data_IF_143222446476
#
_entry.id   IF_143222446476
#
_cell.length_a   1.000
_cell.length_b   1.000
_cell.length_c   1.000
_cell.angle_alpha   90.00
_cell.angle_beta   90.00
_cell.angle_gamma   90.00
#
_symmetry.space_group_name_H-M   'P 1'
#
loop_
_entity.id
_entity.type
_entity.pdbx_description
1 polymer ?
#
# COMPACT_ATOMS: atom_id res chain seq x y z
N UNK A 1 17.15 14.68 6.43
CA UNK A 1 16.59 13.17 6.30
C UNK A 1 15.13 12.95 5.63
N UNK A 2 15.04 11.97 4.12
CA UNK A 2 13.81 12.14 3.86
C UNK A 2 13.00 10.82 3.67
N UNK A 3 11.80 10.60 3.80
CA UNK A 3 11.13 9.81 3.94
C UNK A 3 9.57 9.50 2.80
N UNK A 4 10.12 8.10 2.12
CA UNK A 4 8.75 8.02 1.33
C UNK A 4 7.75 7.16 1.69
N UNK A 5 6.39 8.08 1.89
CA UNK A 5 5.44 6.98 2.26
C UNK A 5 4.14 6.41 0.95
N UNK A 6 4.56 5.19 0.89
CA UNK A 6 3.28 4.85 -0.22
C UNK A 6 2.30 4.36 0.20
N UNK A 7 0.98 5.05 -1.22
CA UNK A 7 -0.06 4.98 -0.92
C UNK A 7 -0.27 3.86 -2.37
N UNK A 8 -0.97 2.81 -2.15
CA UNK A 8 -0.69 1.35 -3.50
C UNK A 8 -1.93 1.68 -3.92
N UNK A 9 -2.79 1.58 -5.10
CA UNK A 9 -3.87 1.84 -5.17
C UNK A 9 -3.70 -0.03 -5.50
N UNK A 10 -5.19 -0.76 -5.14
CA UNK A 10 -5.55 -2.10 -4.87
C UNK A 10 -5.52 -2.45 -6.52
N UNK A 11 -4.61 -3.95 -6.55
CA UNK A 11 -4.71 -4.35 -8.04
C UNK A 11 -6.11 -4.92 -8.00
N UNK A 12 -7.08 -4.88 -8.70
CA UNK A 12 -7.88 -5.77 -9.14
C UNK A 12 -8.67 -6.16 -10.61
N UNK A 13 -9.24 -6.36 -11.42
CA UNK A 13 -9.82 -6.45 -12.40
C UNK A 13 -11.40 -6.56 -12.24
N UNK A 14 -11.52 -7.53 -11.09
CA UNK A 14 -12.97 -8.10 -10.93
C UNK A 14 -13.15 -7.45 -9.39
N UNK A 15 -12.74 -7.21 -8.88
CA UNK A 15 -13.12 -6.81 -7.35
C UNK A 15 -13.06 -5.63 -6.99
N UNK A 16 -13.67 -4.62 -6.14
CA UNK A 16 -13.24 -3.49 -5.39
C UNK A 16 -12.75 -3.71 -4.00
N UNK A 17 -11.41 -3.25 -4.77
CA UNK A 17 -10.14 -2.98 -3.09
C UNK A 17 -9.99 -2.13 -2.36
N UNK A 18 -10.45 -2.03 -1.18
CA UNK A 18 -10.36 -1.26 0.05
C UNK A 18 -9.61 -1.76 1.19
N UNK A 19 -8.65 -0.97 1.03
CA UNK A 19 -7.14 -1.77 1.96
C UNK A 19 -7.70 -1.29 3.28
N UNK A 20 -8.20 -0.03 3.60
CA UNK A 20 -8.41 0.99 4.98
C UNK A 20 -9.47 0.30 5.45
N UNK A 21 -10.43 -0.77 5.47
CA UNK A 21 -10.82 -1.53 5.60
C UNK A 21 -10.54 -2.93 6.68
N UNK A 22 -11.21 -3.34 7.64
CA UNK A 22 -11.26 -4.06 8.61
C UNK A 22 -10.01 -4.00 9.47
N UNK A 23 -9.50 -3.14 9.70
CA UNK A 23 -8.51 -2.85 10.30
C UNK A 23 -6.98 -2.35 9.43
N UNK A 24 -7.20 -2.26 8.44
CA UNK A 24 -6.25 -2.06 7.21
C UNK A 24 -5.63 -3.50 6.78
N UNK A 25 -6.49 -4.70 7.14
CA UNK A 25 -6.27 -5.54 6.36
C UNK A 25 -6.40 -5.55 5.08
N UNK A 26 -7.83 -5.06 4.86
CA UNK A 26 -8.43 -4.49 3.60
C UNK A 26 -9.86 -5.52 3.37
N UNK A 27 -10.27 -5.28 2.30
CA UNK A 27 -11.51 -5.83 1.78
C UNK A 27 -11.76 -6.50 0.58
N UNK A 28 -11.73 -7.45 -0.24
CA UNK A 28 -12.07 -6.97 -1.50
C UNK A 28 -13.67 -7.39 -1.81
N UNK A 29 -14.83 -6.64 -2.17
CA UNK A 29 -16.37 -6.63 -2.61
C UNK A 29 -16.04 -7.41 -4.12
N UNK A 30 -17.19 -8.53 -3.98
CA UNK A 30 -17.48 -9.27 -5.66
C UNK A 30 -19.32 -9.12 -4.92
N UNK A 31 -20.03 -9.10 -6.04
CA UNK A 31 -21.47 -9.13 -5.75
C UNK A 31 -21.97 -9.80 -7.03
N UNK A 32 -21.17 -9.87 -8.40
CA UNK A 32 -21.93 -10.90 -8.92
C UNK A 32 -21.57 -10.65 -10.12
N UNK A 33 -21.92 -11.80 -11.26
CA UNK A 33 -21.27 -11.44 -12.81
C UNK A 33 -22.13 -10.86 -13.93
N UNK A 34 -23.35 -10.83 -13.29
CA UNK A 34 -24.40 -10.10 -14.36
C UNK A 34 -23.91 -8.77 -14.80
N UNK A 35 -24.54 -8.16 -15.69
CA UNK A 35 -24.16 -6.42 -16.82
C UNK A 35 -24.03 -5.84 -15.53
N UNK A 36 -25.50 -5.65 -14.60
CA UNK A 36 -25.53 -4.59 -13.60
C UNK A 36 -24.72 -4.89 -12.44
N UNK A 37 -24.38 -6.15 -11.88
CA UNK A 37 -23.47 -6.10 -11.05
C UNK A 37 -21.69 -5.29 -11.31
N UNK A 38 -21.15 -5.74 -12.54
CA UNK A 38 -20.27 -5.36 -13.28
C UNK A 38 -20.48 -3.78 -13.39
N UNK A 39 -21.32 -3.37 -13.49
CA UNK A 39 -21.23 -2.03 -13.90
C UNK A 39 -21.01 -1.18 -12.31
N UNK A 40 -22.19 -1.76 -11.49
CA UNK A 40 -21.93 -1.29 -9.88
C UNK A 40 -20.48 -1.58 -9.84
N UNK A 41 -20.14 -2.17 -9.23
CA UNK A 41 -18.81 -2.57 -9.13
C UNK A 41 -17.42 -1.55 -9.63
N UNK A 42 -17.86 -1.33 -11.17
CA UNK A 42 -16.74 -0.66 -12.13
C UNK A 42 -17.33 0.72 -11.42
N UNK A 43 -18.32 1.45 -11.17
CA UNK A 43 -18.77 2.49 -10.42
C UNK A 43 -17.87 2.48 -8.69
N UNK A 44 -18.12 1.99 -8.24
CA UNK A 44 -18.18 1.44 -6.76
C UNK A 44 -16.31 1.30 -7.01
N UNK A 45 -15.67 0.87 -7.51
CA UNK A 45 -14.09 1.04 -7.66
C UNK A 45 -13.70 2.34 -8.08
N UNK A 46 -14.13 2.92 -9.16
CA UNK A 46 -13.77 4.52 -9.70
C UNK A 46 -14.10 5.64 -8.18
N UNK A 47 -15.08 4.92 -7.79
CA UNK A 47 -15.49 6.56 -6.60
C UNK A 47 -15.03 6.41 -5.37
N UNK A 48 -14.76 4.81 -5.02
CA UNK A 48 -14.45 4.61 -3.31
C UNK A 48 -13.06 4.32 -3.75
N UNK A 49 -11.85 5.08 -3.31
CA UNK A 49 -10.41 4.61 -3.19
C UNK A 49 -10.17 5.88 -2.04
N UNK A 50 -10.31 4.79 -0.74
CA UNK A 50 -9.56 5.58 0.50
C UNK A 50 -8.16 5.11 0.99
N UNK A 51 -7.61 6.56 1.04
CA UNK A 51 -5.98 6.60 1.36
C UNK A 51 -6.32 5.93 3.04
N UNK A 52 -5.31 4.98 3.42
CA UNK A 52 -4.93 4.25 4.33
C UNK A 52 -4.56 5.65 5.59
N UNK A 53 -5.57 5.63 6.35
CA UNK A 53 -5.32 6.89 7.17
C UNK A 53 -4.04 6.95 8.29
N UNK A 54 -3.46 5.64 8.92
CA UNK A 54 -2.34 5.54 9.10
C UNK A 54 -0.78 6.32 8.55
N UNK A 55 -1.06 6.25 7.44
CA UNK A 55 0.22 6.94 6.40
C UNK A 55 0.13 7.98 6.71
N UNK A 56 -1.25 8.91 7.24
CA UNK A 56 -1.25 10.19 7.76
C UNK A 56 -0.51 10.45 9.05
N UNK A 57 -0.62 9.61 9.61
CA UNK A 57 -0.19 9.10 11.08
C UNK A 57 1.22 9.40 10.73
N UNK A 58 1.62 8.16 10.36
CA UNK A 58 2.91 8.01 10.16
C UNK A 58 4.10 9.67 9.83
N UNK A 59 3.11 10.24 8.60
CA UNK A 59 3.43 11.61 8.05
C UNK A 59 3.33 12.78 8.86
N UNK A 60 2.88 12.66 10.26
CA UNK A 60 2.88 13.43 11.05
C UNK A 60 4.06 12.96 12.19
N UNK A 61 4.38 12.18 12.40
CA UNK A 61 5.25 11.73 13.49
C UNK A 61 6.64 11.96 12.83
N UNK A 62 6.87 11.67 11.83
CA UNK A 62 8.15 12.41 10.91
C UNK A 62 7.98 13.39 10.39
N UNK A 63 6.91 14.44 10.29
CA UNK A 63 7.00 15.78 10.06
C UNK A 63 7.23 16.29 11.99
N UNK A 64 6.87 15.89 12.61
CA UNK A 64 6.96 16.39 13.72
C UNK A 64 8.66 16.04 14.27
N UNK A 65 9.66 14.94 14.19
CA UNK A 65 10.96 14.65 13.97
C UNK A 65 11.53 15.47 12.81
N UNK A 66 10.90 16.31 12.27
CA UNK A 66 11.90 17.55 11.14
C UNK A 66 12.36 16.42 10.05
N UNK A 67 11.81 15.80 9.55
CA UNK A 67 11.99 14.60 8.24
C UNK A 67 11.00 15.41 7.51
N UNK A 68 11.56 15.28 6.02
CA UNK A 68 10.80 15.58 4.45
C UNK A 68 10.23 14.35 4.32
N UNK A 69 8.59 14.78 4.25
CA UNK A 69 7.47 13.88 4.13
C UNK A 69 7.00 13.85 2.69
N UNK A 70 7.19 12.51 1.72
CA UNK A 70 6.80 12.78 0.48
C UNK A 70 5.91 11.54 0.15
N UNK A 71 4.53 11.95 0.21
CA UNK A 71 3.37 10.87 -0.56
C UNK A 71 3.47 10.35 -1.73
N UNK A 72 3.95 9.27 -1.75
CA UNK A 72 3.98 8.30 -3.23
C UNK A 72 2.47 7.73 -3.41
N UNK A 73 1.72 7.99 -4.35
CA UNK A 73 0.82 7.98 -5.23
C UNK A 73 1.18 6.52 -6.22
N UNK A 74 0.89 5.24 -6.11
CA UNK A 74 1.10 3.68 -6.70
C UNK A 74 0.23 3.59 -7.29
N UNK A 75 -0.17 3.75 -9.05
CA UNK A 75 -1.33 2.63 -9.46
C UNK A 75 -1.17 1.66 -9.63
N UNK A 76 -1.72 0.97 -9.91
CA UNK A 76 -2.04 -0.74 -10.12
C UNK A 76 -0.50 -1.21 -10.83
N UNK A 77 0.11 -0.64 -11.88
CA UNK A 77 1.28 -1.17 -12.25
C UNK A 77 2.49 -1.24 -10.94
N UNK A 78 3.41 -1.90 -11.46
CA UNK A 78 5.19 -1.43 -10.84
C UNK A 78 6.10 -0.49 -11.38
N UNK A 79 5.56 0.43 -12.52
CA UNK A 79 5.77 1.71 -12.71
C UNK A 79 5.73 2.85 -11.90
N UNK A 80 7.00 3.26 -11.34
CA UNK A 80 6.64 4.99 -10.47
C UNK A 80 8.27 4.77 -10.53
N UNK A 81 8.34 6.41 -10.70
CA UNK A 81 9.52 6.88 -10.75
C UNK A 81 9.56 7.84 -8.92
N UNK A 82 10.76 7.60 -8.38
CA UNK A 82 11.01 8.14 -7.21
C UNK A 82 12.50 8.51 -6.98
N UNK A 83 12.25 9.73 -6.76
CA UNK A 83 13.50 10.42 -5.47
C UNK A 83 14.31 9.56 -4.76
N UNK A 84 15.67 9.98 -4.68
CA UNK A 84 16.15 9.11 -3.74
C UNK A 84 15.73 9.35 -2.20
N UNK A 85 15.97 8.64 -1.25
CA UNK A 85 15.31 9.12 -0.12
C UNK A 85 16.14 7.88 0.89
N UNK A 86 15.92 8.00 2.59
CA UNK A 86 17.01 7.72 3.18
C UNK A 86 15.81 6.63 3.53
N UNK A 87 14.36 6.45 4.18
CA UNK A 87 13.48 5.70 4.12
C UNK A 87 12.39 5.53 2.83
N UNK A 88 11.88 4.35 3.07
CA UNK A 88 10.70 4.18 2.02
C UNK A 88 9.94 3.32 2.97
N UNK A 89 8.68 3.63 3.33
CA UNK A 89 7.58 3.21 4.24
C UNK A 89 6.27 2.75 2.69
N UNK A 90 5.99 1.25 2.91
CA UNK A 90 5.25 0.85 2.14
C UNK A 90 3.65 -0.14 3.37
N UNK A 91 2.63 0.33 3.05
CA UNK A 91 1.38 -0.57 3.72
C UNK A 91 1.35 -1.36 2.80
N UNK A 92 0.59 -2.57 4.32
CA UNK A 92 0.45 -3.80 3.92
C UNK A 92 -1.21 -4.41 3.73
N UNK A 93 -1.53 -4.87 3.01
CA UNK A 93 -2.65 -5.69 3.41
C UNK A 93 -2.98 -6.87 2.92
N UNK A 94 -3.81 -7.65 3.05
CA UNK A 94 -4.26 -9.23 3.40
C UNK A 94 -4.88 -9.27 1.55
N UNK A 95 -5.63 -8.63 1.55
CA UNK A 95 -6.32 -8.46 0.11
C UNK A 95 -4.87 -8.40 -1.23
N UNK A 96 -4.42 -7.84 -0.84
CA UNK A 96 -3.40 -7.15 -2.16
C UNK A 96 -1.59 -7.30 -1.78
N UNK A 97 -1.43 -7.91 -0.80
CA UNK A 97 -0.37 -8.43 -0.25
C UNK A 97 0.98 -8.40 -1.41
N UNK A 98 0.80 -9.45 -2.63
CA UNK A 98 1.30 -9.96 -3.76
C UNK A 98 1.87 -8.77 -4.24
N UNK A 99 0.92 -7.83 -4.56
CA UNK A 99 1.13 -6.20 -5.28
C UNK A 99 2.22 -5.76 -4.69
N UNK A 100 2.01 -5.34 -3.49
CA UNK A 100 2.72 -5.00 -2.35
C UNK A 100 3.72 -5.65 -2.43
N UNK A 101 3.96 -6.95 -2.39
CA UNK A 101 5.38 -7.59 -1.89
C UNK A 101 6.10 -7.20 -3.63
N UNK A 102 5.44 -7.22 -4.96
CA UNK A 102 5.78 -6.84 -5.70
C UNK A 102 6.80 -5.56 -5.81
N UNK A 103 6.04 -4.49 -5.32
CA UNK A 103 6.66 -2.95 -5.16
C UNK A 103 7.68 -3.08 -4.59
N UNK A 104 7.91 -3.68 -3.14
CA UNK A 104 8.74 -3.77 -2.63
C UNK A 104 10.26 -4.00 -3.30
N UNK A 105 9.89 -5.31 -4.14
CA UNK A 105 10.88 -6.03 -4.88
C UNK A 105 11.62 -5.09 -6.00
N UNK A 106 10.89 -4.07 -6.14
CA UNK A 106 11.06 -2.73 -7.30
C UNK A 106 12.17 -1.77 -6.70
N UNK A 107 11.71 -1.56 -5.33
CA UNK A 107 12.53 -0.59 -4.50
C UNK A 107 13.79 -1.22 -3.84
N UNK A 108 13.79 -2.54 -3.76
CA UNK A 108 15.26 -2.97 -3.24
C UNK A 108 16.26 -2.49 -4.35
N UNK A 109 15.79 -3.55 -5.77
CA UNK A 109 16.16 -3.49 -6.88
C UNK A 109 16.82 -2.13 -7.09
N UNK A 110 16.35 -0.91 -6.75
CA UNK A 110 16.53 -0.12 -6.96
C UNK A 110 17.82 1.13 -5.49
N UNK A 111 17.53 -0.13 -5.03
CA UNK A 111 18.58 0.12 -3.65
C UNK A 111 18.56 1.27 -2.59
N UNK A 112 16.91 1.19 -2.58
CA UNK A 112 16.20 1.44 -1.19
C UNK A 112 16.26 0.80 0.40
N UNK A 113 15.83 1.61 1.14
CA UNK A 113 16.12 0.88 2.18
C UNK A 113 14.36 1.21 2.73
N UNK A 114 13.56 -0.18 2.85
CA UNK A 114 12.55 -0.15 2.93
C UNK A 114 11.74 -0.85 4.13
N UNK A 115 11.00 -0.49 4.90
CA UNK A 115 10.60 -1.01 6.08
C UNK A 115 8.38 -1.08 5.67
N UNK A 116 7.99 -2.32 5.92
CA UNK A 116 6.29 -2.06 5.82
C UNK A 116 6.04 -2.19 6.90
N UNK A 117 4.73 -1.49 6.75
CA UNK A 117 3.58 -1.69 8.33
C UNK A 117 1.87 -1.80 7.34
N UNK A 118 1.31 -2.02 8.92
CA UNK A 118 0.21 -2.48 8.78
C UNK A 118 -0.03 -3.79 9.30
N UNK A 119 -1.69 -4.17 9.30
CA UNK A 119 -2.04 -5.39 10.04
C UNK A 119 -1.35 -6.20 9.92
N UNK A 120 -1.60 -6.79 8.19
CA UNK A 120 -1.21 -7.63 7.97
C UNK A 120 0.64 -7.81 7.72
N UNK A 121 1.38 -7.00 7.63
CA UNK A 121 2.57 -7.26 7.83
C UNK A 121 2.72 -7.84 9.25
N UNK A 122 2.22 -7.18 10.01
CA UNK A 122 2.40 -6.61 11.79
C UNK A 122 1.87 -8.59 12.02
N UNK A 123 1.07 -9.18 11.73
CA UNK A 123 0.71 -10.34 11.86
C UNK A 123 1.20 -11.58 11.08
N UNK A 124 1.91 -11.19 9.99
CA UNK A 124 2.69 -12.02 9.21
C UNK A 124 4.12 -11.83 8.65
N UNK A 125 5.21 -11.26 9.36
CA UNK A 125 6.06 -10.08 9.31
C UNK A 125 7.13 -11.03 8.04
N UNK A 126 6.90 -12.58 8.46
CA UNK A 126 8.24 -13.27 7.49
C UNK A 126 7.43 -13.57 5.96
N UNK A 127 6.30 -12.79 5.46
CA UNK A 127 5.89 -12.72 4.21
C UNK A 127 6.93 -11.96 3.28
N UNK A 128 7.19 -10.65 3.74
CA UNK A 128 7.94 -9.59 3.69
C UNK A 128 9.36 -9.24 4.31
N UNK A 129 9.88 -10.28 4.80
CA UNK A 129 10.67 -10.14 5.37
C UNK A 129 11.66 -10.56 4.63
N UNK A 130 11.90 -11.43 3.87
CA UNK A 130 12.44 -12.23 3.13
C UNK A 130 12.85 -10.76 1.88
N UNK A 131 12.02 -10.11 1.54
CA UNK A 131 12.52 -8.86 0.55
C UNK A 131 12.37 -7.39 1.29
N UNK A 132 12.03 -7.05 2.19
CA UNK A 132 12.18 -6.02 2.78
C UNK A 132 13.71 -5.89 4.24
N UNK A 133 13.88 -4.70 4.45
CA UNK A 133 14.78 -4.41 5.41
C UNK A 133 14.23 -4.91 7.27
N UNK A 134 12.69 -4.34 7.35
CA UNK A 134 12.08 -4.49 8.61
C UNK A 134 10.58 -4.34 8.67
N UNK A 135 9.77 -4.83 9.45
CA UNK A 135 8.78 -4.74 9.83
C UNK A 135 8.02 -3.83 10.97
N UNK A 136 7.27 -2.86 10.62
CA UNK A 136 6.63 -2.09 12.02
C UNK A 136 5.53 -3.31 12.11
N UNK A 137 5.27 -3.05 14.07
CA UNK A 137 4.75 -4.18 14.70
C UNK A 137 4.20 -3.22 15.86
#
# INVERSE_FOLDING_TARGET
MKVLLFNIKGRSDRKCINKDLAGGMGTGTWIGDSLRARIFEYVKRKNVVLPEITIAYIAAIFKKAGWEVQLVEVGAGLDFNVEKADLVLVPSSIVDCRHELGIIKVLKKKGFYVGVFGTFASAVPEFFLADADFVIR
#
